data_IF_685824890804
#
_entry.id   IF_685824890804
#
_cell.length_a   1.000
_cell.length_b   1.000
_cell.length_c   1.000
_cell.angle_alpha   90.00
_cell.angle_beta   90.00
_cell.angle_gamma   90.00
#
_symmetry.space_group_name_H-M   'P 1'
#
loop_
_entity.id
_entity.type
_entity.pdbx_description
1 polymer ?
#
# COMPACT_ATOMS: atom_id res chain seq x y z
N UNK A 1 1.65 5.09 -20.21
CA UNK A 1 0.17 5.88 -19.40
C UNK A 1 0.99 6.14 -18.04
N UNK A 2 1.21 7.82 -17.41
CA UNK A 2 1.17 8.34 -16.54
C UNK A 2 0.62 7.78 -15.43
N UNK A 3 1.03 7.13 -13.95
CA UNK A 3 0.09 6.70 -12.90
C UNK A 3 0.77 7.52 -11.47
N UNK A 4 0.25 8.18 -10.85
CA UNK A 4 0.42 8.79 -9.82
C UNK A 4 -0.38 8.50 -8.75
N UNK A 5 0.49 8.25 -7.43
CA UNK A 5 0.13 6.86 -6.05
C UNK A 5 -0.15 7.92 -5.05
N UNK A 6 -1.69 7.36 -4.53
CA UNK A 6 -1.71 8.39 -3.09
C UNK A 6 -2.29 7.08 -2.34
N UNK A 7 -1.83 7.03 -1.22
CA UNK A 7 -2.38 5.94 -0.27
C UNK A 7 -2.70 6.91 1.44
N UNK A 8 -3.38 6.17 2.55
CA UNK A 8 -3.60 6.52 3.75
C UNK A 8 -4.37 5.11 3.94
N UNK A 9 -4.00 4.91 5.15
CA UNK A 9 -4.70 4.19 6.14
C UNK A 9 -5.33 4.81 7.31
N UNK A 10 -5.75 4.93 8.15
CA UNK A 10 -6.25 5.52 9.41
C UNK A 10 -6.82 4.42 10.26
N UNK A 11 -6.74 4.76 11.70
CA UNK A 11 -7.51 3.65 12.52
C UNK A 11 -8.88 4.11 12.77
N UNK A 12 -9.43 5.33 12.81
CA UNK A 12 -10.77 5.63 12.57
C UNK A 12 -11.05 6.28 14.06
N UNK A 13 -12.54 6.07 14.53
CA UNK A 13 -12.71 6.84 15.94
C UNK A 13 -13.06 6.09 17.22
N UNK A 14 -13.28 4.54 17.07
CA UNK A 14 -13.53 3.49 18.05
C UNK A 14 -12.62 2.39 18.19
N UNK A 15 -11.65 2.39 17.61
CA UNK A 15 -10.19 1.24 17.25
C UNK A 15 -9.66 1.14 18.16
N UNK A 16 -8.82 0.75 18.75
CA UNK A 16 -7.65 0.37 19.74
C UNK A 16 -6.39 0.87 18.44
N UNK A 17 -6.49 0.17 17.45
CA UNK A 17 -5.33 -0.04 16.57
C UNK A 17 -6.07 0.02 15.46
N UNK A 18 -5.30 0.48 14.56
CA UNK A 18 -4.95 0.28 12.66
C UNK A 18 -4.96 -1.28 12.29
N UNK A 19 -5.94 -2.07 12.00
CA UNK A 19 -5.15 -3.32 11.35
C UNK A 19 -5.48 -3.30 9.64
N UNK A 20 -6.02 -2.39 8.73
CA UNK A 20 -6.19 -2.07 7.72
C UNK A 20 -4.64 -1.91 7.21
N UNK A 21 -4.02 -2.27 5.73
CA UNK A 21 -3.04 -2.17 4.99
C UNK A 21 -3.62 -1.97 3.77
N UNK A 22 -2.19 -1.69 3.02
CA UNK A 22 -2.31 -1.47 1.65
C UNK A 22 -0.87 -2.06 0.85
N UNK A 23 -0.86 -2.76 0.09
CA UNK A 23 0.19 -2.61 -0.61
C UNK A 23 0.31 -2.59 -2.25
N UNK A 24 1.34 -1.34 -2.65
CA UNK A 24 1.42 -1.06 -3.76
C UNK A 24 2.74 -1.65 -4.40
N UNK A 25 2.60 -2.29 -5.56
CA UNK A 25 3.59 -3.10 -6.18
C UNK A 25 3.95 -3.13 -7.89
N UNK A 26 4.88 -1.83 -8.21
CA UNK A 26 5.50 -1.78 -9.29
C UNK A 26 5.89 -3.38 -10.17
N UNK A 27 5.96 -4.02 -11.13
CA UNK A 27 6.12 -4.93 -11.09
C UNK A 27 7.38 -4.93 -11.99
N UNK A 28 7.67 -3.44 -12.99
CA UNK A 28 8.51 -3.66 -13.51
C UNK A 28 10.37 -2.74 -13.27
N UNK A 29 9.90 -2.03 -12.17
CA UNK A 29 10.76 -1.39 -11.19
C UNK A 29 10.76 -2.66 -10.03
N UNK A 30 10.11 -3.38 -9.79
CA UNK A 30 10.31 -4.20 -8.39
C UNK A 30 10.34 -3.41 -6.79
N UNK A 31 9.59 -2.11 -6.95
CA UNK A 31 9.05 -1.54 -6.17
C UNK A 31 8.14 -1.48 -5.27
N UNK A 32 8.35 -1.63 -3.73
CA UNK A 32 6.85 -1.80 -3.01
C UNK A 32 6.76 -0.19 -2.15
N UNK A 33 5.74 -0.32 -1.78
CA UNK A 33 5.25 0.62 -1.00
C UNK A 33 3.78 0.57 0.21
N UNK A 34 4.00 0.26 1.05
CA UNK A 34 3.11 -0.48 2.34
C UNK A 34 2.88 0.32 3.12
N UNK A 35 1.85 0.41 3.91
CA UNK A 35 1.23 1.12 4.99
C UNK A 35 2.27 1.08 6.13
N UNK A 36 3.02 0.75 6.30
CA UNK A 36 4.37 -0.01 7.27
C UNK A 36 5.16 0.96 6.87
N UNK A 37 5.58 1.66 5.49
CA UNK A 37 6.57 2.36 5.15
C UNK A 37 6.58 3.98 5.52
N UNK A 38 5.59 4.49 6.09
CA UNK A 38 5.22 6.22 6.69
C UNK A 38 4.15 6.47 5.33
N UNK A 39 3.91 7.87 5.39
CA UNK A 39 2.57 8.80 5.27
C UNK A 39 2.75 8.98 3.50
N UNK A 40 3.96 8.92 3.27
CA UNK A 40 4.16 9.09 2.18
C UNK A 40 5.02 8.25 0.87
N UNK A 41 4.39 8.05 -0.29
CA UNK A 41 4.93 7.17 -1.32
C UNK A 41 6.30 7.60 -1.39
N UNK A 42 7.25 6.54 -1.87
CA UNK A 42 8.66 6.70 -2.06
C UNK A 42 9.10 7.50 -3.56
N UNK A 43 9.79 8.35 -3.04
CA UNK A 43 10.16 9.28 -4.80
C UNK A 43 10.06 8.78 -5.99
N UNK A 44 10.15 7.83 -6.20
CA UNK A 44 9.99 6.45 -7.39
C UNK A 44 8.82 6.13 -7.38
N UNK A 45 7.88 5.72 -6.66
CA UNK A 45 6.68 5.41 -7.15
C UNK A 45 5.40 6.84 -7.06
N UNK A 46 5.99 7.73 -6.55
CA UNK A 46 4.80 8.91 -6.09
C UNK A 46 4.43 9.34 -7.47
N UNK A 47 5.43 9.31 -9.09
CA UNK A 47 4.57 9.26 -10.23
C UNK A 47 5.32 8.68 -11.19
N UNK A 48 5.25 7.38 -12.01
CA UNK A 48 5.38 6.59 -12.86
C UNK A 48 5.24 6.05 -13.65
N UNK A 49 5.56 6.11 -14.70
CA UNK A 49 5.31 5.83 -16.17
C UNK A 49 5.03 4.24 -16.17
N UNK A 50 3.63 3.65 -16.46
CA UNK A 50 3.31 2.46 -15.97
C UNK A 50 3.64 1.13 -17.05
N UNK A 51 5.17 0.62 -16.83
CA UNK A 51 5.42 -0.57 -17.66
C UNK A 51 4.55 -1.48 -17.80
N UNK A 52 5.34 -2.14 -18.96
CA UNK A 52 4.05 -3.26 -19.63
C UNK A 52 4.12 -4.72 -18.58
N UNK A 53 4.35 -4.67 -17.69
CA UNK A 53 4.54 -5.43 -16.60
C UNK A 53 3.31 -5.10 -15.55
N UNK A 54 3.15 -3.84 -15.71
CA UNK A 54 2.17 -3.04 -14.73
C UNK A 54 1.92 -3.00 -13.19
N UNK A 55 1.08 -2.58 -12.76
CA UNK A 55 1.24 -2.21 -11.53
C UNK A 55 -0.06 -3.00 -10.71
N UNK A 56 0.55 -3.42 -9.15
CA UNK A 56 -0.52 -4.05 -8.55
C UNK A 56 -0.81 -3.27 -7.29
N UNK A 57 -2.22 -3.19 -6.83
CA UNK A 57 -2.70 -2.12 -5.99
C UNK A 57 -3.87 -3.26 -5.18
N UNK A 58 -3.33 -3.34 -3.48
CA UNK A 58 -3.69 -4.18 -3.19
C UNK A 58 -4.34 -3.42 -1.68
N UNK A 59 -5.42 -3.41 -1.09
CA UNK A 59 -6.08 -3.38 0.30
C UNK A 59 -6.74 -4.26 0.97
N UNK A 60 -5.83 -4.29 2.24
CA UNK A 60 -6.33 -5.52 2.92
C UNK A 60 -7.52 -4.69 4.56
N UNK A 61 -8.65 -5.00 4.41
CA UNK A 61 -9.28 -5.17 5.96
C UNK A 61 -9.04 -6.03 6.75
N UNK A 62 -8.35 -5.75 8.42
CA UNK A 62 -7.91 -6.81 8.71
C UNK A 62 -8.82 -6.78 9.99
N UNK A 63 -8.96 -8.32 9.92
CA UNK A 63 -10.05 -8.77 11.03
C UNK A 63 -9.59 -9.37 12.06
N UNK A 64 -9.28 -9.24 13.06
CA UNK A 64 -8.90 -10.29 14.21
C UNK A 64 -7.48 -10.40 14.63
N UNK A 65 -7.00 -9.28 14.39
CA UNK A 65 -5.50 -8.55 14.61
C UNK A 65 -4.50 -8.24 13.44
N UNK A 66 -3.62 -7.28 13.41
CA UNK A 66 -3.26 -6.23 12.89
C UNK A 66 -1.93 -7.48 11.94
N UNK A 67 -1.92 -8.72 12.45
CA UNK A 67 -1.19 -9.48 12.11
C UNK A 67 -1.90 -9.97 10.91
N UNK A 68 -3.30 -9.78 10.52
CA UNK A 68 -4.00 -10.44 9.27
C UNK A 68 -3.71 -9.13 8.28
N UNK A 69 -3.82 -8.60 8.16
CA UNK A 69 -3.60 -7.17 7.68
C UNK A 69 -2.36 -7.31 7.15
N UNK A 70 -0.80 -7.04 7.80
CA UNK A 70 0.43 -7.29 7.58
C UNK A 70 0.76 -8.77 6.38
N UNK A 71 0.36 -9.39 6.74
CA UNK A 71 0.32 -10.91 6.28
C UNK A 71 0.01 -10.80 4.70
N UNK A 72 -1.17 -10.38 4.63
CA UNK A 72 -1.92 -10.22 3.14
C UNK A 72 -1.02 -9.14 2.31
N UNK A 73 -0.41 -8.24 3.02
CA UNK A 73 0.08 -7.29 2.51
C UNK A 73 2.05 -7.60 2.14
N UNK A 74 2.30 -8.17 2.21
CA UNK A 74 3.81 -8.52 2.42
C UNK A 74 3.83 -9.68 0.88
#
# INVERSE_FOLDING_TARGET
>A
MIVELHAKSDVGRVRRGNEDNFLVLDLSMQKTWTGSDGTGPPQELKKLDLGEQGLVLVVSDGMGGALAGDVASR
#
